data_IF_406547199662
#
_entry.id   IF_406547199662
#
_cell.length_a   1.000
_cell.length_b   1.000
_cell.length_c   1.000
_cell.angle_alpha   90.00
_cell.angle_beta   90.00
_cell.angle_gamma   90.00
#
_symmetry.space_group_name_H-M   'P 1'
#
loop_
_entity.id
_entity.type
_entity.pdbx_description
1 polymer ?
#
# COMPACT_ATOMS: atom_id res chain seq x y z
N UNK A 1 -36.86 11.45 0.28
CA UNK A 1 -37.67 11.83 1.59
C UNK A 1 -37.63 12.79 2.67
N UNK A 2 -38.79 13.27 3.15
CA UNK A 2 -39.18 14.60 3.74
C UNK A 2 -37.94 14.57 5.11
N UNK A 3 -37.16 15.65 5.38
CA UNK A 3 -35.90 15.66 6.65
C UNK A 3 -36.75 15.31 7.72
N UNK A 4 -37.64 15.10 8.06
CA UNK A 4 -38.66 15.02 9.42
C UNK A 4 -38.80 13.40 9.44
N UNK A 5 -38.58 12.68 8.51
CA UNK A 5 -39.05 10.99 8.80
C UNK A 5 -37.57 10.92 9.00
N UNK A 6 -36.52 11.18 8.30
CA UNK A 6 -35.26 10.72 9.06
C UNK A 6 -34.98 11.36 10.26
N UNK A 7 -35.23 12.40 10.60
CA UNK A 7 -34.79 12.76 11.65
C UNK A 7 -35.66 11.39 12.67
N UNK A 8 -36.99 11.92 12.79
CA UNK A 8 -37.61 10.37 13.49
C UNK A 8 -37.05 9.11 12.85
N UNK A 9 -37.09 8.71 12.27
CA UNK A 9 -35.86 7.00 11.86
C UNK A 9 -34.82 7.12 13.14
N UNK A 10 -33.89 8.39 12.56
CA UNK A 10 -32.57 8.36 13.56
C UNK A 10 -32.41 8.61 14.91
N UNK A 11 -33.77 9.10 15.76
CA UNK A 11 -34.30 8.96 16.93
C UNK A 11 -34.80 7.81 17.42
N UNK A 12 -35.69 7.07 16.32
CA UNK A 12 -35.76 5.75 16.72
C UNK A 12 -35.21 4.63 17.14
N UNK A 13 -34.00 4.45 15.83
CA UNK A 13 -32.69 4.02 15.79
C UNK A 13 -32.08 4.01 17.36
N UNK A 14 -31.87 5.27 17.53
CA UNK A 14 -30.66 6.02 19.04
C UNK A 14 -31.29 5.14 19.85
N UNK A 15 -33.14 5.57 20.25
CA UNK A 15 -33.96 5.04 21.15
C UNK A 15 -33.50 3.75 21.27
N UNK A 16 -34.10 2.86 20.51
CA UNK A 16 -33.84 1.60 20.36
C UNK A 16 -32.06 1.19 21.17
N UNK A 17 -31.18 1.93 20.86
CA UNK A 17 -30.17 1.49 21.08
C UNK A 17 -29.61 1.73 22.86
N UNK A 18 -30.18 2.94 23.41
CA UNK A 18 -29.85 3.20 24.78
C UNK A 18 -30.91 2.29 25.36
N UNK A 19 -32.27 1.78 24.87
CA UNK A 19 -32.76 0.90 25.33
C UNK A 19 -32.18 -0.42 26.03
N UNK A 20 -31.38 -0.56 24.69
CA UNK A 20 -30.75 -2.12 24.28
C UNK A 20 -29.82 -1.49 25.56
N UNK A 21 -28.66 -1.15 25.27
CA UNK A 21 -27.70 -0.28 26.24
C UNK A 21 -28.24 -0.30 28.08
N UNK A 22 -28.99 -0.24 28.56
CA UNK A 22 -30.03 -0.32 29.42
C UNK A 22 -30.27 -1.73 30.33
N UNK A 23 -30.85 -2.40 28.92
CA UNK A 23 -30.92 -4.31 29.43
C UNK A 23 -30.16 -4.57 29.49
N UNK A 24 -29.03 -5.02 28.85
CA UNK A 24 -27.99 -5.63 28.53
C UNK A 24 -26.73 -5.20 29.71
N UNK A 25 -26.73 -5.79 30.63
CA UNK A 25 -25.62 -5.19 31.54
C UNK A 25 -24.09 -5.67 31.22
N UNK A 26 -23.20 -5.34 31.89
CA UNK A 26 -21.80 -5.00 31.60
C UNK A 26 -20.84 -6.26 31.34
N UNK A 27 -21.70 -7.63 32.19
CA UNK A 27 -20.52 -8.73 31.67
C UNK A 27 -21.87 -9.66 30.71
N UNK A 28 -22.61 -8.81 29.88
CA UNK A 28 -23.45 -9.61 28.98
C UNK A 28 -24.56 -10.44 29.60
N UNK A 29 -25.76 -10.72 28.29
CA UNK A 29 -26.89 -11.29 28.77
C UNK A 29 -26.01 -12.77 27.88
N UNK A 30 -27.04 -13.70 28.54
CA UNK A 30 -26.63 -14.96 27.89
C UNK A 30 -28.24 -15.44 27.40
N UNK A 31 -27.76 -15.66 26.04
CA UNK A 31 -29.29 -16.12 25.50
C UNK A 31 -29.25 -17.91 25.41
N UNK A 32 -28.18 -18.14 25.34
CA UNK A 32 -28.36 -19.85 25.06
C UNK A 32 -27.16 -20.30 25.76
N UNK A 33 -26.94 -21.15 25.75
CA UNK A 33 -25.51 -22.29 26.32
C UNK A 33 -23.84 -21.71 25.98
N UNK A 34 -23.30 -20.58 26.35
CA UNK A 34 -21.94 -20.52 25.63
C UNK A 34 -22.73 -19.06 24.97
N UNK A 35 -23.32 -19.06 24.26
CA UNK A 35 -23.33 -17.30 23.85
C UNK A 35 -24.06 -16.25 24.70
N UNK A 36 -23.03 -15.58 24.64
CA UNK A 36 -23.55 -13.93 25.68
C UNK A 36 -23.08 -12.81 25.03
N UNK A 37 -24.48 -12.21 24.73
CA UNK A 37 -23.91 -10.94 23.96
C UNK A 37 -23.40 -9.60 25.23
N UNK A 38 -22.74 -9.06 24.35
CA UNK A 38 -22.49 -8.03 25.26
C UNK A 38 -22.81 -6.57 24.40
N UNK A 39 -23.43 -5.45 24.69
CA UNK A 39 -23.48 -4.33 24.58
C UNK A 39 -22.93 -3.34 25.25
N UNK A 40 -22.48 -2.10 24.78
CA UNK A 40 -21.64 -0.84 25.31
C UNK A 40 -22.65 0.00 26.73
N UNK A 41 -22.42 -0.08 27.62
CA UNK A 41 -22.75 1.24 28.64
C UNK A 41 -23.33 2.68 28.32
N UNK A 42 -24.14 2.86 28.81
CA UNK A 42 -24.50 4.35 28.42
C UNK A 42 -23.05 4.74 29.27
N UNK A 43 -22.68 4.40 29.96
CA UNK A 43 -21.07 4.99 30.51
C UNK A 43 -20.05 4.94 29.92
N UNK A 44 -19.69 3.75 29.03
CA UNK A 44 -19.06 3.56 28.33
C UNK A 44 -18.86 4.39 26.93
N UNK A 45 -20.38 4.51 26.46
CA UNK A 45 -20.73 5.51 25.21
C UNK A 45 -20.35 6.76 25.47
N UNK A 46 -20.53 7.03 26.72
CA UNK A 46 -20.57 8.93 27.35
C UNK A 46 -19.49 9.43 27.66
N UNK A 47 -18.80 8.09 28.49
CA UNK A 47 -17.59 8.79 28.83
C UNK A 47 -16.59 7.44 28.60
N UNK A 48 -16.07 7.25 27.41
CA UNK A 48 -14.86 6.13 26.82
C UNK A 48 -13.86 6.05 27.97
N UNK A 49 -13.21 5.56 28.65
CA UNK A 49 -12.49 5.28 29.58
C UNK A 49 -11.22 5.51 28.80
N UNK A 50 -10.47 6.63 28.52
CA UNK A 50 -8.86 6.92 28.48
C UNK A 50 -8.32 5.59 28.94
N UNK A 51 -7.85 4.69 27.92
CA UNK A 51 -7.14 3.57 28.14
C UNK A 51 -5.89 4.50 28.02
N UNK A 52 -4.83 3.89 29.43
CA UNK A 52 -3.69 3.92 29.53
C UNK A 52 -3.04 3.58 28.04
N UNK A 53 -2.12 4.30 27.50
CA UNK A 53 -1.49 3.54 26.12
C UNK A 53 -0.18 2.99 27.43
N UNK A 54 -0.20 1.92 27.44
CA UNK A 54 0.80 0.99 27.97
C UNK A 54 2.10 1.78 26.87
N UNK A 55 3.24 2.18 27.64
CA UNK A 55 4.49 2.23 26.90
C UNK A 55 5.20 1.01 26.33
N UNK A 56 4.58 0.93 25.32
CA UNK A 56 4.88 -0.56 24.50
C UNK A 56 6.53 0.04 24.13
N UNK A 57 7.66 1.10 24.78
CA UNK A 57 8.76 1.69 23.76
C UNK A 57 9.78 0.37 24.15
N UNK A 58 9.44 -0.55 25.56
CA UNK A 58 10.15 -1.59 25.54
C UNK A 58 10.11 -2.52 24.91
N UNK A 59 8.26 -3.04 24.07
CA UNK A 59 7.97 -4.60 23.54
C UNK A 59 8.92 -4.00 22.03
N UNK A 60 8.55 -2.37 21.59
CA UNK A 60 9.04 -2.00 20.07
C UNK A 60 10.65 -2.08 19.93
N UNK A 61 11.48 -1.89 21.33
CA UNK A 61 12.79 -2.31 20.78
C UNK A 61 13.33 -3.74 20.92
N UNK A 62 12.04 -4.28 22.04
CA UNK A 62 12.91 -6.07 21.78
C UNK A 62 12.55 -6.39 20.77
N UNK A 63 11.25 -6.14 19.77
CA UNK A 63 11.02 -6.64 18.48
C UNK A 63 11.58 -5.92 17.20
N UNK A 64 12.37 -4.84 17.15
CA UNK A 64 13.59 -4.74 16.44
C UNK A 64 14.29 -6.07 16.22
N UNK A 65 13.95 -6.09 14.94
CA UNK A 65 14.76 -8.00 14.26
C UNK A 65 16.12 -7.38 14.76
N UNK A 66 16.92 -7.85 15.81
CA UNK A 66 17.97 -7.89 15.96
C UNK A 66 18.86 -7.69 14.64
N UNK A 67 19.69 -6.21 14.25
CA UNK A 67 21.04 -6.59 13.22
C UNK A 67 21.53 -7.14 14.60
N UNK A 68 22.04 -8.65 14.42
CA UNK A 68 23.07 -9.53 14.57
C UNK A 68 24.13 -8.70 13.83
N UNK A 69 25.01 -8.03 14.19
CA UNK A 69 26.09 -6.98 13.57
C UNK A 69 25.26 -5.39 13.14
N UNK A 70 25.50 -4.77 14.19
CA UNK A 70 26.30 -3.53 14.23
C UNK A 70 26.24 -2.27 15.26
N UNK A 71 26.54 -2.57 16.21
CA UNK A 71 27.12 -1.32 17.42
C UNK A 71 27.24 -0.07 16.21
N UNK A 72 26.39 0.54 16.46
CA UNK A 72 26.51 1.95 16.80
C UNK A 72 25.15 2.88 16.66
N UNK A 73 25.19 3.41 18.17
CA UNK A 73 24.25 4.43 18.42
C UNK A 73 23.99 5.41 17.26
N UNK A 74 22.98 5.51 17.07
CA UNK A 74 21.93 6.85 16.66
C UNK A 74 20.40 7.11 16.15
N UNK A 75 20.05 7.83 17.65
CA UNK A 75 18.70 8.54 16.86
C UNK A 75 17.50 7.95 16.29
N UNK A 76 16.43 7.43 17.30
CA UNK A 76 15.19 6.82 16.97
C UNK A 76 14.10 7.56 17.65
N UNK A 77 13.72 8.61 16.82
CA UNK A 77 12.39 9.40 16.58
C UNK A 77 11.47 8.56 16.43
N UNK A 78 10.75 8.55 17.95
CA UNK A 78 9.35 8.01 18.34
C UNK A 78 8.43 8.20 17.36
N UNK A 79 7.64 8.10 16.22
CA UNK A 79 6.83 8.17 15.26
C UNK A 79 5.48 7.05 15.87
N UNK A 80 4.37 7.77 16.75
CA UNK A 80 3.23 6.79 17.17
C UNK A 80 2.32 6.79 15.79
N UNK A 81 1.91 5.79 15.35
CA UNK A 81 0.94 5.60 14.16
C UNK A 81 -0.49 5.01 14.95
N UNK A 82 -1.60 5.82 14.71
CA UNK A 82 -2.96 5.48 15.59
C UNK A 82 -3.40 4.76 13.81
N UNK A 83 -3.15 3.22 14.67
CA UNK A 83 -4.45 2.14 13.65
C UNK A 83 -5.85 2.55 13.68
N UNK A 84 -6.16 1.99 12.16
CA UNK A 84 -7.73 2.19 11.73
C UNK A 84 -8.35 0.95 11.76
N UNK A 85 -7.31 -0.01 12.39
CA UNK A 85 -8.24 -1.68 11.98
C UNK A 85 -7.29 -2.58 13.73
N UNK A 86 -8.30 -2.70 14.66
CA UNK A 86 -8.14 -3.33 15.25
C UNK A 86 -7.83 -4.07 15.19
N UNK A 87 -7.18 -5.54 14.70
CA UNK A 87 -6.71 -6.55 14.95
C UNK A 87 -6.14 -7.16 16.29
N UNK A 88 -6.95 -7.75 16.93
CA UNK A 88 -6.15 -8.24 18.38
C UNK A 88 -5.68 -9.19 17.85
N UNK A 89 -4.30 -9.22 17.35
CA UNK A 89 -3.83 -10.23 17.67
C UNK A 89 -2.61 -10.39 19.28
N UNK A 90 -3.39 -10.97 20.22
CA UNK A 90 -2.38 -11.63 21.34
C UNK A 90 -1.05 -11.58 21.11
N UNK A 91 -0.15 -10.47 21.80
CA UNK A 91 1.06 -10.98 21.53
C UNK A 91 1.27 -12.61 21.84
N UNK A 92 1.39 -13.28 20.94
CA UNK A 92 2.13 -14.47 20.74
C UNK A 92 3.45 -14.36 21.36
N UNK A 93 4.23 -15.33 22.92
CA UNK A 93 5.24 -15.01 23.27
C UNK A 93 6.67 -15.80 22.52
N UNK A 94 6.16 -15.26 20.99
CA UNK A 94 6.78 -16.63 19.84
C UNK A 94 8.22 -16.00 19.45
N UNK A 95 9.29 -16.08 19.90
CA UNK A 95 10.35 -15.40 19.21
C UNK A 95 10.57 -15.76 17.43
N UNK A 96 11.14 -14.76 16.52
CA UNK A 96 11.39 -15.52 15.41
C UNK A 96 12.59 -16.79 15.38
N UNK A 97 11.77 -17.59 15.08
CA UNK A 97 12.46 -19.10 15.02
C UNK A 97 11.77 -20.14 15.82
N UNK A 98 11.02 -19.88 16.66
CA UNK A 98 10.53 -20.98 17.48
C UNK A 98 8.94 -21.61 16.59
N UNK A 99 8.61 -21.48 16.16
CA UNK A 99 7.79 -21.88 14.98
C UNK A 99 8.68 -22.15 13.73
N UNK A 100 9.36 -23.06 13.70
CA UNK A 100 10.03 -23.41 12.20
C UNK A 100 8.89 -24.30 11.11
N UNK A 101 7.83 -23.35 10.10
CA UNK A 101 7.28 -23.81 9.27
C UNK A 101 8.22 -24.44 8.10
N UNK A 102 8.57 -25.49 7.65
CA UNK A 102 9.63 -25.48 6.64
C UNK A 102 9.13 -25.51 5.34
N UNK A 103 9.70 -24.66 4.45
CA UNK A 103 9.23 -24.37 2.82
C UNK A 103 8.36 -25.77 2.77
N UNK A 104 7.75 -25.86 1.63
CA UNK A 104 6.57 -26.70 0.82
C UNK A 104 6.85 -26.74 -0.20
N UNK A 105 7.50 -27.96 -1.07
CA UNK A 105 7.56 -27.77 -2.34
C UNK A 105 6.74 -28.14 -3.41
N UNK A 106 6.43 -27.79 -4.06
CA UNK A 106 5.76 -28.66 -5.29
C UNK A 106 6.68 -30.25 -5.64
N UNK A 107 5.64 -31.31 -5.60
CA UNK A 107 6.33 -32.57 -5.80
C UNK A 107 7.31 -32.96 -4.70
N UNK A 108 7.12 -32.16 -3.25
CA UNK A 108 8.03 -32.42 -2.09
C UNK A 108 9.45 -32.12 -3.10
N UNK A 109 9.76 -31.83 -4.03
CA UNK A 109 11.17 -31.50 -4.76
C UNK A 109 11.85 -30.36 -4.33
N UNK A 110 12.69 -29.91 -3.78
CA UNK A 110 14.30 -29.26 -3.03
C UNK A 110 14.76 -28.56 -4.22
N UNK A 111 15.04 -29.37 -5.20
CA UNK A 111 15.85 -28.74 -6.55
C UNK A 111 15.08 -27.93 -7.19
N UNK A 112 13.78 -27.70 -7.13
CA UNK A 112 12.99 -26.24 -7.78
C UNK A 112 14.00 -24.99 -7.21
N UNK A 113 14.68 -24.98 -6.04
CA UNK A 113 15.48 -23.81 -5.77
C UNK A 113 17.10 -23.88 -6.32
N UNK A 114 17.43 -24.87 -6.59
CA UNK A 114 18.34 -25.20 -7.00
C UNK A 114 19.50 -24.24 -7.70
N UNK A 115 18.95 -23.94 -8.77
CA UNK A 115 19.14 -22.54 -9.93
C UNK A 115 19.39 -21.70 -9.33
N UNK A 116 17.96 -21.00 -8.53
CA UNK A 116 18.23 -20.17 -7.95
C UNK A 116 19.24 -19.74 -6.70
N UNK A 117 19.50 -20.62 -5.76
CA UNK A 117 20.42 -20.45 -5.10
C UNK A 117 22.16 -20.48 -5.22
N UNK A 118 22.10 -21.27 -6.34
CA UNK A 118 23.34 -21.36 -7.28
C UNK A 118 23.33 -20.23 -7.73
N UNK A 119 22.42 -19.31 -8.31
CA UNK A 119 22.68 -18.12 -8.64
C UNK A 119 23.37 -16.96 -8.08
N UNK A 120 22.77 -16.67 -6.61
CA UNK A 120 22.53 -16.03 -5.19
C UNK A 120 23.88 -16.53 -5.10
N UNK A 121 24.79 -17.50 -5.03
CA UNK A 121 26.13 -17.83 -4.28
C UNK A 121 27.28 -17.47 -5.30
N UNK A 122 26.69 -17.27 -6.04
CA UNK A 122 27.70 -16.61 -7.53
C UNK A 122 27.80 -15.01 -7.74
N UNK A 123 26.60 -14.49 -6.92
CA UNK A 123 26.43 -12.85 -7.45
C UNK A 123 27.58 -11.91 -7.18
N UNK A 124 28.49 -12.05 -6.23
CA UNK A 124 29.32 -11.72 -6.17
C UNK A 124 30.58 -11.57 -7.11
N UNK A 125 30.89 -12.73 -7.84
CA UNK A 125 31.50 -13.14 -9.06
C UNK A 125 30.69 -12.43 -10.42
N UNK A 126 29.59 -12.34 -10.54
CA UNK A 126 28.75 -12.21 -11.48
C UNK A 126 27.96 -10.47 -11.87
N UNK A 127 27.95 -10.46 -10.46
CA UNK A 127 27.75 -8.59 -10.10
C UNK A 127 26.18 -8.60 -10.93
N UNK A 128 25.86 -9.48 -11.19
CA UNK A 128 24.47 -9.47 -11.75
C UNK A 128 22.87 -8.83 -10.73
N UNK A 129 22.02 -8.26 -11.32
CA UNK A 129 20.99 -8.14 -10.12
C UNK A 129 20.28 -8.86 -10.83
N UNK A 130 19.78 -9.97 -9.65
CA UNK A 130 18.63 -10.93 -9.18
C UNK A 130 16.93 -10.30 -8.43
N UNK A 131 16.09 -10.46 -9.21
CA UNK A 131 15.23 -9.54 -8.66
C UNK A 131 14.26 -10.96 -8.18
N UNK A 132 13.16 -10.69 -7.06
CA UNK A 132 12.41 -11.32 -6.69
C UNK A 132 11.35 -11.50 -6.61
N UNK A 133 10.08 -12.03 -7.04
CA UNK A 133 8.88 -11.32 -6.82
C UNK A 133 7.90 -12.50 -5.71
N UNK A 134 7.47 -11.94 -5.03
CA UNK A 134 6.75 -13.03 -4.10
C UNK A 134 5.26 -12.56 -4.52
N UNK A 135 4.50 -13.64 -4.48
CA UNK A 135 2.93 -13.66 -4.28
C UNK A 135 2.75 -14.33 -3.22
N UNK A 136 1.50 -14.15 -2.72
CA UNK A 136 0.89 -14.32 -1.58
C UNK A 136 -0.89 -13.63 -1.58
N UNK A 137 -1.35 -13.74 -0.19
CA UNK A 137 -2.75 -13.28 0.14
C UNK A 137 -1.98 -12.06 1.07
N UNK A 138 -3.53 -11.55 1.70
CA UNK A 138 -3.13 -10.04 2.84
C UNK A 138 -2.00 -10.63 3.60
N UNK A 139 -1.50 -11.79 4.38
CA UNK A 139 -0.35 -11.40 4.88
C UNK A 139 0.91 -11.14 4.60
N UNK A 140 1.36 -10.84 2.97
CA UNK A 140 2.44 -10.62 2.71
C UNK A 140 2.60 -9.13 2.11
N UNK A 141 0.94 -8.75 2.01
CA UNK A 141 0.73 -7.39 1.53
C UNK A 141 1.02 -6.18 2.14
N UNK A 142 1.19 -6.12 3.57
CA UNK A 142 1.99 -5.17 4.43
C UNK A 142 3.29 -5.39 5.15
N UNK A 143 4.16 -6.05 3.80
CA UNK A 143 5.78 -6.74 3.78
C UNK A 143 6.34 -7.15 4.98
N UNK A 144 4.91 -8.09 5.72
CA UNK A 144 5.65 -8.17 6.98
C UNK A 144 6.42 -9.62 6.85
N UNK A 145 6.13 -10.57 5.93
CA UNK A 145 7.09 -11.94 5.59
C UNK A 145 8.52 -11.28 4.64
N UNK A 146 8.11 -10.81 3.57
CA UNK A 146 8.64 -9.86 3.09
C UNK A 146 9.45 -9.18 3.25
N UNK A 147 9.85 -8.50 4.01
CA UNK A 147 10.75 -7.52 4.55
C UNK A 147 12.01 -8.53 5.28
N UNK A 148 11.36 -9.09 6.22
CA UNK A 148 12.63 -10.68 6.47
C UNK A 148 13.28 -11.09 5.81
N UNK A 149 12.36 -11.58 4.64
CA UNK A 149 13.14 -12.45 3.63
C UNK A 149 14.08 -11.36 2.87
N UNK A 150 14.06 -10.81 2.52
CA UNK A 150 14.33 -9.52 1.55
C UNK A 150 15.75 -9.06 2.53
N UNK A 151 15.42 -9.13 4.02
CA UNK A 151 16.95 -8.12 4.68
C UNK A 151 17.28 -9.54 4.37
N UNK A 152 17.08 -10.75 5.01
CA UNK A 152 18.21 -12.05 5.00
C UNK A 152 19.25 -12.31 3.84
N UNK A 153 18.26 -12.22 2.66
CA UNK A 153 18.68 -12.33 1.46
C UNK A 153 19.69 -10.63 0.83
N UNK A 154 19.52 -9.72 1.27
CA UNK A 154 19.93 -8.80 0.88
C UNK A 154 21.39 -9.10 1.86
N UNK A 155 21.68 -8.99 3.31
CA UNK A 155 22.80 -8.95 4.51
C UNK A 155 23.35 -10.32 3.77
N UNK A 156 23.06 -11.55 3.42
CA UNK A 156 23.74 -12.72 3.41
C UNK A 156 24.28 -12.36 2.02
N UNK A 157 24.06 -12.32 0.60
CA UNK A 157 24.23 -12.34 -1.15
C UNK A 157 24.75 -11.23 -0.87
N UNK A 158 24.38 -9.55 -0.64
CA UNK A 158 24.31 -8.32 -1.18
C UNK A 158 23.07 -8.09 -2.05
N UNK A 159 22.53 -7.00 -2.42
CA UNK A 159 21.59 -6.06 -3.22
C UNK A 159 20.93 -4.92 -1.80
N UNK A 160 20.32 -4.16 -2.99
CA UNK A 160 19.44 -3.01 -2.16
C UNK A 160 18.38 -2.80 -2.74
N UNK A 161 17.74 -1.66 -2.04
CA UNK A 161 16.51 -1.11 -2.44
C UNK A 161 15.46 -1.95 -2.01
N UNK A 162 13.74 -1.07 -2.28
CA UNK A 162 12.45 -1.49 -1.97
C UNK A 162 12.20 -2.32 -2.49
N UNK A 163 12.64 -2.76 -4.21
CA UNK A 163 11.80 -3.46 -5.40
C UNK A 163 10.92 -3.00 -5.22
N UNK A 164 9.96 -3.48 -5.97
CA UNK A 164 8.80 -2.75 -6.72
C UNK A 164 7.52 -2.19 -5.99
N UNK A 165 6.95 -0.96 -5.96
CA UNK A 165 6.12 -0.30 -5.09
C UNK A 165 5.22 -0.02 -5.81
N UNK A 166 4.03 -0.02 -5.77
CA UNK A 166 2.57 0.38 -6.51
C UNK A 166 2.37 2.38 -6.17
N UNK A 167 1.97 2.83 -7.21
CA UNK A 167 1.73 3.77 -7.67
C UNK A 167 0.86 4.63 -6.18
N UNK A 168 0.08 3.54 -5.60
CA UNK A 168 -1.00 4.14 -4.77
C UNK A 168 -0.96 2.65 -3.78
N UNK A 169 -0.76 2.98 -2.55
CA UNK A 169 -0.71 1.71 -1.43
C UNK A 169 -1.78 1.44 -1.42
N UNK A 170 -2.37 -0.39 -1.18
CA UNK A 170 -3.39 -0.49 -0.78
C UNK A 170 -3.59 -0.92 1.17
N UNK A 171 -2.29 -0.40 1.41
CA UNK A 171 -1.95 0.02 2.99
C UNK A 171 -0.78 0.41 3.38
N UNK A 172 -0.92 1.53 4.33
CA UNK A 172 0.40 2.45 4.71
C UNK A 172 0.90 1.89 5.80
N UNK A 173 0.90 0.96 6.37
CA UNK A 173 1.43 0.38 7.34
C UNK A 173 2.49 -0.60 6.86
N UNK A 174 3.49 -0.70 7.77
CA UNK A 174 4.90 -1.33 7.83
C UNK A 174 5.96 -1.70 6.45
N UNK A 175 4.64 -0.79 5.51
CA UNK A 175 5.67 -0.36 3.82
C UNK A 175 7.16 -0.71 3.75
N UNK A 176 7.87 -1.12 3.05
CA UNK A 176 9.10 -0.21 2.96
C UNK A 176 9.60 1.13 2.67
N UNK A 177 8.61 1.59 1.90
CA UNK A 177 8.60 3.48 1.60
C UNK A 177 7.31 3.93 2.74
N UNK A 178 7.81 5.02 2.94
CA UNK A 178 5.85 6.45 3.16
C UNK A 178 5.87 6.52 1.63
N UNK A 179 4.72 7.00 1.32
CA UNK A 179 3.87 7.62 0.47
C UNK A 179 3.28 8.67 0.23
N UNK A 180 2.61 9.09 -0.06
CA UNK A 180 2.26 10.49 0.21
C UNK A 180 1.38 10.66 -0.97
N UNK A 181 0.14 11.01 -1.72
CA UNK A 181 0.11 11.47 -2.63
C UNK A 181 -1.37 12.41 -2.56
N UNK A 182 -1.53 13.51 -3.96
CA UNK A 182 -2.13 14.26 -3.80
C UNK A 182 -3.06 14.35 -4.85
N UNK A 183 -4.53 14.69 -5.01
CA UNK A 183 -5.03 14.26 -6.42
C UNK A 183 -6.17 13.37 -6.55
N UNK A 184 -7.37 13.29 -7.36
CA UNK A 184 -8.13 12.13 -7.75
C UNK A 184 -7.51 11.27 -8.25
N UNK A 185 -6.68 10.32 -7.52
CA UNK A 185 -5.88 8.91 -7.27
C UNK A 185 -6.71 7.76 -7.38
N UNK A 186 -6.90 6.93 -8.26
CA UNK A 186 -7.91 5.54 -8.43
C UNK A 186 -7.14 4.84 -8.85
N UNK A 187 -6.84 3.45 -7.82
CA UNK A 187 -6.58 2.55 -8.16
C UNK A 187 -7.67 1.30 -8.73
N UNK A 188 -6.96 0.07 -9.32
CA UNK A 188 -7.93 -0.66 -10.19
C UNK A 188 -6.91 -2.02 -9.94
N UNK A 189 -7.67 -2.53 -9.35
CA UNK A 189 -7.33 -4.26 -9.08
C UNK A 189 -7.86 -5.45 -10.13
N UNK A 190 -7.00 -6.19 -10.49
CA UNK A 190 -6.98 -7.48 -11.35
C UNK A 190 -8.23 -8.68 -10.29
N UNK A 191 -8.07 -8.30 -9.25
CA UNK A 191 -8.37 -9.79 -7.83
C UNK A 191 -9.54 -8.81 -7.07
N UNK A 192 -10.14 -9.97 -6.28
CA UNK A 192 -11.83 -9.49 -5.89
C UNK A 192 -12.41 -9.01 -6.85
N UNK A 193 -13.58 -7.75 -6.22
CA UNK A 193 -14.03 -7.22 -7.13
C UNK A 193 -13.85 -6.38 -8.33
N UNK A 194 -13.94 -6.63 -9.03
CA UNK A 194 -13.01 -5.79 -10.09
C UNK A 194 -13.84 -4.62 -10.47
N UNK A 195 -13.34 -3.67 -11.04
CA UNK A 195 -14.09 -2.46 -11.55
C UNK A 195 -14.64 -2.33 -12.71
N UNK A 196 -15.85 -2.20 -13.31
CA UNK A 196 -16.47 -2.94 -13.92
C UNK A 196 -16.61 -2.13 -15.44
N UNK A 197 -15.66 -0.86 -15.42
CA UNK A 197 -14.99 0.25 -15.98
C UNK A 197 -13.80 -0.18 -16.44
N UNK A 198 -13.03 -1.23 -15.69
CA UNK A 198 -11.89 -1.97 -16.81
C UNK A 198 -12.31 -2.45 -17.45
N UNK A 199 -12.21 -2.34 -19.33
CA UNK A 199 -12.39 -3.45 -20.45
C UNK A 199 -10.80 -4.34 -20.77
N UNK A 200 -10.12 -4.08 -20.16
CA UNK A 200 -9.01 -4.55 -20.10
C UNK A 200 -8.57 -5.58 -19.52
N UNK A 201 -7.45 -6.63 -19.55
CA UNK A 201 -6.90 -7.45 -18.28
C UNK A 201 -5.26 -6.82 -18.33
N UNK A 202 -5.08 -5.77 -18.48
CA UNK A 202 -3.72 -5.25 -18.26
C UNK A 202 -3.44 -4.67 -16.79
N UNK A 203 -3.26 -5.70 -15.86
CA UNK A 203 -2.63 -5.41 -14.41
C UNK A 203 -1.47 -5.12 -14.02
N UNK A 204 -0.41 -5.35 -14.95
CA UNK A 204 0.68 -5.86 -14.80
C UNK A 204 1.61 -6.94 -13.59
N UNK A 205 2.21 -6.77 -13.05
CA UNK A 205 3.11 -7.83 -12.18
C UNK A 205 2.64 -7.84 -11.03
N UNK A 206 1.92 -6.50 -10.54
CA UNK A 206 0.96 -6.55 -9.05
C UNK A 206 -0.07 -6.47 -9.14
N UNK A 207 -0.79 -7.14 -10.08
CA UNK A 207 -1.90 -7.39 -10.36
C UNK A 207 -2.97 -5.56 -10.23
N UNK A 208 -2.64 -4.55 -10.13
CA UNK A 208 -3.34 -3.58 -9.92
C UNK A 208 -2.26 -2.11 -10.58
N UNK A 209 -2.84 -1.48 -11.42
CA UNK A 209 -2.81 -0.23 -11.72
C UNK A 209 -3.44 1.24 -10.99
N UNK A 210 -2.68 2.18 -10.94
CA UNK A 210 -3.27 3.68 -10.38
C UNK A 210 -3.82 4.32 -12.03
N UNK A 211 -4.11 5.41 -11.40
CA UNK A 211 -4.66 6.94 -12.50
C UNK A 211 -5.11 7.71 -11.58
N UNK A 212 -4.58 9.10 -11.88
CA UNK A 212 -4.66 10.49 -11.27
C UNK A 212 -6.01 10.93 -12.02
N UNK A 213 -6.53 10.26 -13.51
CA UNK A 213 -7.77 10.60 -14.04
C UNK A 213 -8.62 9.23 -14.57
N UNK A 214 -10.30 10.30 -14.56
CA UNK A 214 -11.20 8.79 -14.60
C UNK A 214 -10.86 7.88 -15.79
N UNK A 215 -11.12 6.18 -15.89
CA UNK A 215 -11.13 5.98 -16.88
C UNK A 215 -12.14 6.91 -17.59
N UNK A 216 -12.05 6.62 -19.43
CA UNK A 216 -13.41 7.38 -19.89
C UNK A 216 -14.72 6.16 -19.92
N UNK A 217 -15.30 7.06 -19.36
CA UNK A 217 -16.77 6.17 -19.93
C UNK A 217 -16.99 6.06 -20.87
N UNK A 218 -16.96 5.07 -21.62
CA UNK A 218 -17.57 4.90 -22.96
C UNK A 218 -19.43 5.09 -22.68
N UNK A 219 -19.65 6.22 -22.76
CA UNK A 219 -21.30 6.89 -23.07
C UNK A 219 -21.35 5.86 -23.79
N UNK A 220 -22.19 4.24 -24.18
CA UNK A 220 -22.49 3.52 -24.74
C UNK A 220 -23.20 4.55 -25.66
N UNK A 221 -23.13 4.65 -26.47
CA UNK A 221 -23.83 5.28 -27.75
C UNK A 221 -25.70 4.44 -27.89
N UNK A 222 -26.06 5.24 -26.70
CA UNK A 222 -27.68 5.78 -26.61
C UNK A 222 -27.83 6.49 -27.68
N UNK A 223 -28.10 5.98 -28.91
CA UNK A 223 -28.95 6.52 -30.50
C UNK A 223 -30.00 7.14 -30.00
N UNK A 224 -29.30 8.97 -30.02
CA UNK A 224 -29.94 10.04 -29.38
C UNK A 224 -30.29 10.85 -29.88
N UNK A 225 -30.35 11.72 -30.87
CA UNK A 225 -30.16 12.63 -31.81
C UNK A 225 -30.83 13.86 -30.73
N UNK A 226 -29.61 14.36 -30.35
CA UNK A 226 -29.74 15.97 -29.88
C UNK A 226 -29.28 16.87 -30.60
N UNK A 227 -29.47 17.16 -31.87
CA UNK A 227 -29.13 18.85 -32.29
C UNK A 227 -29.16 20.10 -30.39
N UNK A 228 -27.98 20.68 -30.90
CA UNK A 228 -27.91 21.63 -30.91
C UNK A 228 -26.27 22.17 -30.37
N UNK A 229 -25.85 22.67 -31.29
CA UNK A 229 -24.61 23.65 -31.21
C UNK A 229 -23.42 23.58 -30.14
N UNK A 230 -22.12 23.43 -31.09
CA UNK A 230 -20.85 23.81 -30.69
C UNK A 230 -20.83 24.51 -29.54
N UNK A 231 -20.33 24.50 -28.48
CA UNK A 231 -19.61 25.51 -27.54
C UNK A 231 -19.03 24.83 -26.20
N UNK A 232 -17.70 24.71 -26.30
CA UNK A 232 -16.50 24.09 -25.67
C UNK A 232 -16.63 23.29 -24.88
N UNK A 233 -16.21 22.06 -25.35
CA UNK A 233 -15.77 21.10 -24.59
C UNK A 233 -14.76 21.60 -23.68
N UNK A 234 -14.96 21.57 -22.29
CA UNK A 234 -13.70 21.95 -21.10
C UNK A 234 -12.94 21.24 -20.98
N UNK A 235 -11.86 21.29 -21.49
CA UNK A 235 -10.93 19.96 -21.40
C UNK A 235 -10.75 19.84 -19.87
N UNK A 236 -11.07 19.26 -19.13
CA UNK A 236 -10.59 19.30 -17.65
C UNK A 236 -9.46 18.35 -17.39
N UNK A 237 -8.37 19.51 -16.84
CA UNK A 237 -7.11 18.93 -16.64
C UNK A 237 -7.05 17.94 -15.46
N UNK A 238 -6.07 17.20 -15.25
CA UNK A 238 -5.76 16.47 -13.83
C UNK A 238 -4.63 16.98 -14.05
N UNK A 239 -4.47 16.91 -12.29
CA UNK A 239 -3.43 17.07 -11.45
C UNK A 239 -2.75 16.68 -10.39
N UNK A 240 -1.73 15.94 -10.22
CA UNK A 240 -1.54 14.87 -9.25
C UNK A 240 -0.41 14.76 -8.63
N UNK A 241 0.02 14.77 -7.44
CA UNK A 241 1.29 14.00 -7.13
C UNK A 241 1.45 13.32 -5.94
N UNK A 242 2.76 12.25 -6.52
CA UNK A 242 3.20 11.09 -5.80
C UNK A 242 4.31 11.05 -4.42
N UNK A 243 4.69 11.38 -3.63
CA UNK A 243 5.87 11.85 -2.77
C UNK A 243 6.53 10.16 -2.55
N UNK A 244 7.57 9.75 -2.32
CA UNK A 244 8.53 8.44 -1.74
C UNK A 244 9.41 8.66 -1.70
N UNK A 245 9.39 8.52 0.22
CA UNK A 245 10.55 8.62 0.85
C UNK A 245 10.36 7.39 2.09
N UNK A 246 11.88 7.21 2.44
CA UNK A 246 12.30 5.99 3.29
C UNK A 246 11.67 6.05 4.59
N UNK A 247 11.02 4.96 4.75
CA UNK A 247 10.46 4.15 5.89
C UNK A 247 11.22 4.19 6.83
N UNK A 248 10.52 4.73 8.46
CA UNK A 248 11.88 4.22 9.95
C UNK A 248 11.42 2.87 9.86
N UNK A 249 10.47 1.93 9.18
CA UNK A 249 10.51 0.60 9.34
C UNK A 249 11.42 -0.52 8.92
N UNK A 250 12.06 0.20 7.61
CA UNK A 250 12.78 -0.03 6.58
C UNK A 250 14.23 -0.64 6.74
N UNK A 251 15.26 -1.72 6.60
CA UNK A 251 16.41 -1.74 6.75
C UNK A 251 16.84 -1.06 5.97
N UNK A 252 18.80 -0.41 6.61
CA UNK A 252 19.51 0.48 5.77
C UNK A 252 19.48 0.11 4.08
N UNK A 253 19.44 -1.51 4.11
CA UNK A 253 20.07 -1.97 2.47
C UNK A 253 18.53 -1.27 1.96
N UNK A 254 17.67 -1.46 2.44
CA UNK A 254 16.34 -0.80 1.42
C UNK A 254 16.21 0.34 1.47
N UNK A 255 16.81 1.11 2.14
CA UNK A 255 17.23 2.36 1.55
C UNK A 255 17.97 3.17 0.94
N UNK A 256 18.97 2.28 0.29
CA UNK A 256 20.00 2.47 -1.00
C UNK A 256 19.85 1.79 -1.87
N UNK A 257 19.67 3.27 -3.32
CA UNK A 257 19.27 2.86 -4.49
C UNK A 257 20.01 4.22 -5.02
N UNK A 258 20.86 3.67 -6.36
CA UNK A 258 20.80 4.95 -7.36
C UNK A 258 20.18 4.76 -8.63
N UNK A 259 19.05 4.23 -8.83
CA UNK A 259 17.99 4.00 -9.75
C UNK A 259 16.57 4.23 -9.52
N UNK A 260 16.11 4.95 -10.08
CA UNK A 260 14.26 4.54 -10.06
C UNK A 260 14.13 4.40 -11.23
N UNK A 261 12.90 3.85 -11.81
CA UNK A 261 11.94 3.68 -12.97
C UNK A 261 10.43 3.43 -12.15
N UNK A 262 9.69 4.24 -13.47
CA UNK A 262 8.41 4.47 -13.64
C UNK A 262 7.98 3.00 -14.83
N UNK A 263 6.73 2.37 -14.01
CA UNK A 263 6.00 1.58 -15.64
C UNK A 263 4.72 2.40 -15.51
N UNK A 264 4.77 3.00 -16.54
CA UNK A 264 3.30 3.90 -16.92
C UNK A 264 2.76 3.14 -18.43
N UNK A 265 1.82 3.26 -19.06
CA UNK A 265 1.27 3.29 -20.78
C UNK A 265 -0.02 3.30 -20.67
N UNK A 266 -0.76 3.37 -22.00
CA UNK A 266 -2.09 3.17 -22.31
C UNK A 266 -2.59 4.46 -22.20
N UNK A 267 -1.99 5.57 -22.01
CA UNK A 267 -2.76 7.33 -22.57
C UNK A 267 -3.38 7.48 -23.75
N UNK A 268 -4.05 8.17 -23.56
CA UNK A 268 -4.57 8.71 -25.58
C UNK A 268 -4.17 10.13 -25.24
N UNK A 269 -4.13 11.02 -24.38
CA UNK A 269 -3.56 12.03 -24.09
C UNK A 269 -1.74 12.69 -24.40
N UNK A 270 -1.23 13.40 -24.26
CA UNK A 270 0.07 13.99 -23.70
C UNK A 270 -0.07 14.17 -22.31
N UNK A 271 0.65 13.41 -21.34
CA UNK A 271 0.84 14.18 -19.99
C UNK A 271 2.08 14.92 -19.53
N UNK A 272 2.37 16.02 -18.65
CA UNK A 272 3.44 16.69 -17.69
C UNK A 272 3.96 15.35 -16.78
N UNK A 273 4.91 15.20 -16.38
CA UNK A 273 5.44 14.40 -15.38
C UNK A 273 7.46 15.03 -15.30
N UNK A 274 6.89 15.93 -13.84
CA UNK A 274 8.01 16.09 -12.96
C UNK A 274 8.41 15.13 -12.37
N UNK A 275 9.96 15.07 -11.90
CA UNK A 275 10.37 14.59 -10.63
C UNK A 275 11.62 15.62 -10.13
N UNK A 276 11.05 15.17 -8.96
CA UNK A 276 12.29 16.61 -7.69
C UNK A 276 12.67 15.02 -6.84
N UNK A 277 14.28 14.92 -6.68
CA UNK A 277 14.56 14.14 -5.81
C UNK A 277 15.16 15.16 -4.82
N UNK A 278 15.02 15.10 -3.44
CA UNK A 278 14.64 16.07 -2.58
C UNK A 278 13.88 17.22 -2.89
N UNK A 279 14.73 18.25 -3.00
CA UNK A 279 14.40 19.75 -3.54
C UNK A 279 14.60 19.76 -4.85
N UNK A 280 15.24 19.55 -5.55
CA UNK A 280 15.88 19.68 -6.81
C UNK A 280 15.18 19.31 -8.04
N UNK A 281 14.94 19.51 -9.10
CA UNK A 281 14.16 19.45 -10.03
C UNK A 281 14.96 18.42 -11.19
N UNK A 282 14.94 17.21 -11.06
CA UNK A 282 15.92 16.57 -11.78
C UNK A 282 14.91 16.05 -13.25
N UNK A 283 14.14 15.84 -13.71
CA UNK A 283 13.41 15.52 -14.58
C UNK A 283 12.03 16.45 -14.77
N UNK A 284 11.67 17.22 -16.22
CA UNK A 284 10.67 17.36 -16.73
C UNK A 284 10.29 16.91 -17.70
N UNK A 285 9.40 16.12 -18.09
CA UNK A 285 8.80 16.19 -19.26
C UNK A 285 7.95 15.97 -19.74
N UNK A 286 7.18 16.16 -21.16
CA UNK A 286 6.04 15.77 -21.50
C UNK A 286 6.05 14.23 -22.24
N UNK A 287 5.24 13.35 -21.59
CA UNK A 287 4.87 12.08 -22.42
C UNK A 287 4.14 12.17 -22.93
N UNK A 288 4.47 11.50 -24.75
CA UNK A 288 3.24 11.45 -25.42
C UNK A 288 2.57 10.10 -25.23
N UNK A 289 1.31 10.20 -25.60
CA UNK A 289 0.31 8.90 -26.18
C UNK A 289 1.01 7.34 -26.65
N UNK A 290 1.32 6.57 -25.91
CA UNK A 290 1.07 5.16 -26.08
C UNK A 290 0.09 4.17 -26.03
N UNK A 291 -0.10 3.40 -26.49
CA UNK A 291 -0.70 1.92 -26.97
C UNK A 291 0.26 0.80 -26.07
N UNK A 292 1.37 1.12 -25.32
CA UNK A 292 1.85 -0.01 -25.01
C UNK A 292 2.49 0.09 -23.21
N UNK A 293 3.13 -0.63 -22.86
CA UNK A 293 4.00 -0.16 -21.18
C UNK A 293 5.44 0.45 -21.98
N UNK A 294 5.46 1.51 -20.83
CA UNK A 294 6.71 2.04 -21.12
C UNK A 294 7.38 2.40 -19.69
N UNK A 295 8.43 2.84 -20.05
CA UNK A 295 9.78 2.62 -18.55
C UNK A 295 9.87 4.15 -18.43
N UNK A 296 9.58 4.77 -17.82
CA UNK A 296 10.71 5.68 -17.46
C UNK A 296 12.00 5.39 -16.48
N UNK A 297 13.13 5.66 -16.82
CA UNK A 297 14.28 5.50 -15.92
C UNK A 297 15.33 6.68 -15.22
N UNK A 298 15.59 6.89 -14.37
CA UNK A 298 16.28 8.08 -13.32
C UNK A 298 17.32 7.20 -12.37
N UNK A 299 18.60 8.01 -13.20
CA UNK A 299 19.91 7.27 -12.53
C UNK A 299 20.73 8.65 -11.45
N UNK A 300 20.94 8.35 -10.43
CA UNK A 300 21.48 8.91 -9.27
C UNK A 300 22.83 8.78 -8.60
N UNK A 301 23.47 9.89 -8.60
CA UNK A 301 24.96 9.98 -8.05
C UNK A 301 24.50 8.95 -6.40
N UNK A 302 24.42 9.57 -5.92
CA UNK A 302 23.58 8.57 -4.32
C UNK A 302 22.16 8.92 -3.99
N UNK A 303 21.73 8.09 -3.45
CA UNK A 303 20.12 7.97 -2.52
C UNK A 303 19.52 9.34 -2.44
N UNK A 304 18.79 9.62 -3.21
CA UNK A 304 17.74 10.67 -2.53
C UNK A 304 16.78 10.29 -1.59
N UNK A 305 16.85 11.68 -0.44
CA UNK A 305 16.05 11.04 1.17
C UNK A 305 14.79 10.98 0.27
N UNK A 306 13.73 11.83 -0.31
CA UNK A 306 12.55 11.42 -1.09
C UNK A 306 12.46 11.20 -2.83
N UNK A 307 11.51 10.78 -3.16
CA UNK A 307 10.97 10.68 -4.53
C UNK A 307 9.86 11.88 -4.72
N UNK A 308 9.58 12.93 -5.11
CA UNK A 308 8.58 13.44 -5.37
C UNK A 308 8.17 13.89 -6.93
N UNK A 309 7.14 13.19 -7.14
CA UNK A 309 6.52 13.42 -8.20
C UNK A 309 5.25 14.16 -8.80
N UNK A 310 5.25 15.13 -9.98
CA UNK A 310 3.74 15.85 -9.94
C UNK A 310 3.82 15.26 -11.51
N UNK A 311 2.55 15.01 -12.04
CA UNK A 311 1.50 14.48 -12.80
C UNK A 311 0.40 15.79 -13.40
N UNK A 312 0.30 15.87 -14.76
CA UNK A 312 -0.32 16.95 -15.40
C UNK A 312 -1.02 16.52 -16.16
N UNK A 313 -2.26 16.28 -17.10
CA UNK A 313 -2.66 16.53 -17.83
C UNK A 313 -3.99 16.06 -18.26
N UNK A 314 -4.50 15.97 -19.28
CA UNK A 314 -6.36 15.77 -19.74
C UNK A 314 -6.60 13.98 -19.37
N UNK A 315 -5.39 13.82 -19.65
CA UNK A 315 -5.14 11.76 -19.43
C UNK A 315 -4.61 11.28 -18.80
N UNK A 316 -4.75 10.22 -17.71
CA UNK A 316 -3.58 9.79 -17.12
C UNK A 316 -3.33 8.40 -17.68
N UNK A 317 -1.97 7.97 -17.93
CA UNK A 317 -1.47 6.70 -18.22
C UNK A 317 -2.22 5.61 -16.89
N UNK A 318 -2.35 4.49 -17.65
CA UNK A 318 -1.77 3.67 -16.28
C UNK A 318 -0.69 3.68 -15.78
N UNK A 319 -0.41 3.90 -14.35
CA UNK A 319 0.82 3.36 -13.72
C UNK A 319 0.46 2.36 -12.72
N UNK A 320 1.82 1.52 -13.20
CA UNK A 320 2.04 0.26 -12.38
C UNK A 320 2.63 0.39 -11.18
N UNK A 321 3.77 0.55 -11.12
CA UNK A 321 4.13 0.76 -10.18
C UNK A 321 5.84 1.49 -10.47
N UNK A 322 6.64 1.35 -9.36
CA UNK A 322 7.63 2.42 -9.54
C UNK A 322 8.64 1.00 -8.71
N UNK A 323 10.40 1.60 -9.16
CA UNK A 323 11.18 0.31 -9.02
C UNK A 323 12.69 0.88 -8.60
#
# INVERSE_FOLDING_TARGET
MKPLYILIFILLVFGGMTLLSYVIPEDGYEITEGVVIHFPTIDEILNPKENKYVDISEIISENQVPDTLDNDTDGLATAFLKDSSVVYYQPLDIKPGDVTQKLEFPGRNKKVLYSFFNELSNLRATKKLIRILHYGDSQIEADRMTSYIRSKLQSQFGGSGPGLIPAIQPYGFRSPVVSESTGEWRRYTGFLKRDTTVKHSRYGVMASFSRFSPLAEIQELTDSINTEDSTTVETKGYSASLTISHSPYSTKSVKRYTRARLFYGYNTKPFNLKLYADEELVSNNTLIPSENLQLKTWDFNSTPSNLHLEFSGEDSPDIYAMT
#
